data_IF_462192739249
#
_entry.id   IF_462192739249
#
_cell.length_a   1.000
_cell.length_b   1.000
_cell.length_c   1.000
_cell.angle_alpha   90.00
_cell.angle_beta   90.00
_cell.angle_gamma   90.00
#
_symmetry.space_group_name_H-M   'P 1'
#
loop_
_entity.id
_entity.type
_entity.pdbx_description
1 polymer ?
#
# COMPACT_ATOMS: atom_id res chain seq x y z
N UNK A 1 7.79 -5.15 -14.98
CA UNK A 1 8.30 -5.47 -14.01
C UNK A 1 8.61 -7.38 -13.91
N UNK A 2 10.06 -7.46 -13.54
CA UNK A 2 10.33 -8.64 -12.99
C UNK A 2 9.24 -9.88 -11.82
N UNK A 3 8.98 -11.51 -12.14
CA UNK A 3 8.19 -11.76 -11.12
C UNK A 3 8.48 -11.80 -9.73
N UNK A 4 8.09 -11.80 -8.89
CA UNK A 4 8.54 -12.29 -7.41
C UNK A 4 9.15 -13.16 -7.99
N UNK A 5 10.76 -13.23 -7.47
CA UNK A 5 11.78 -14.11 -7.28
C UNK A 5 12.10 -14.75 -6.21
N UNK A 6 11.69 -15.75 -5.66
CA UNK A 6 12.29 -16.17 -4.50
C UNK A 6 13.21 -17.21 -4.56
N UNK A 7 14.61 -16.45 -4.99
CA UNK A 7 15.84 -17.28 -4.82
C UNK A 7 16.75 -17.58 -3.86
N UNK A 8 16.89 -18.65 -3.71
CA UNK A 8 17.67 -19.44 -3.00
C UNK A 8 19.34 -19.27 -2.74
N UNK A 9 19.63 -19.13 -1.90
CA UNK A 9 21.34 -18.85 -1.23
C UNK A 9 21.03 -18.89 0.38
N UNK A 10 21.72 -19.90 1.25
CA UNK A 10 22.54 -21.01 0.90
C UNK A 10 22.67 -21.90 1.75
N UNK A 11 22.23 -23.34 1.61
CA UNK A 11 23.26 -24.49 2.35
C UNK A 11 21.67 -24.64 3.01
N UNK A 12 20.60 -24.87 2.10
CA UNK A 12 19.72 -26.36 2.84
C UNK A 12 18.96 -26.72 1.37
N UNK A 13 18.81 -27.84 1.15
CA UNK A 13 18.24 -28.99 0.07
C UNK A 13 16.82 -28.30 -0.94
N UNK A 14 16.65 -28.33 -1.85
CA UNK A 14 16.01 -27.65 -2.69
C UNK A 14 15.03 -27.94 -3.11
N UNK A 15 14.67 -29.51 -2.71
CA UNK A 15 13.37 -29.22 -2.81
C UNK A 15 12.03 -28.93 -2.22
N UNK A 16 11.75 -28.83 -1.52
CA UNK A 16 10.30 -28.20 -0.65
C UNK A 16 10.11 -26.85 -0.40
N UNK A 17 10.67 -25.60 -1.33
CA UNK A 17 10.07 -24.39 -0.98
C UNK A 17 8.98 -24.07 -1.33
N UNK A 18 8.39 -23.64 -0.73
CA UNK A 18 6.59 -22.85 -1.28
C UNK A 18 7.35 -21.35 -1.62
N UNK A 19 6.98 -21.37 -3.41
CA UNK A 19 6.92 -20.04 -4.57
C UNK A 19 5.66 -19.45 -3.78
N UNK A 20 5.36 -18.05 -3.33
CA UNK A 20 4.10 -17.51 -2.91
C UNK A 20 4.45 -16.72 -4.04
N UNK A 21 2.74 -16.72 -5.26
CA UNK A 21 2.87 -15.74 -6.59
C UNK A 21 1.79 -15.07 -6.04
N UNK A 22 0.87 -14.44 -6.65
CA UNK A 22 -0.20 -14.09 -7.30
C UNK A 22 -1.27 -14.96 -7.13
N UNK A 23 -1.00 -16.06 -7.75
CA UNK A 23 -1.80 -17.11 -8.50
C UNK A 23 -2.25 -18.08 -6.98
N UNK A 24 -1.38 -18.23 -6.13
CA UNK A 24 -1.38 -19.37 -5.24
C UNK A 24 -1.37 -18.65 -3.67
N UNK A 25 -1.39 -17.33 -3.64
CA UNK A 25 -1.87 -16.58 -2.61
C UNK A 25 -2.87 -16.97 -1.52
N UNK A 26 -4.04 -16.60 -2.48
CA UNK A 26 -5.19 -16.77 -1.87
C UNK A 26 -5.52 -18.41 -1.42
N UNK A 27 -4.91 -19.28 -2.11
CA UNK A 27 -4.66 -20.66 -1.66
C UNK A 27 -4.08 -20.84 -0.41
N UNK A 28 -2.72 -20.34 -0.44
CA UNK A 28 -1.44 -20.41 0.62
C UNK A 28 -1.83 -19.27 1.95
N UNK A 29 -2.85 -18.15 1.74
CA UNK A 29 -3.73 -17.64 2.87
C UNK A 29 -4.87 -17.05 3.53
N UNK A 30 -5.78 -18.12 2.48
CA UNK A 30 -7.00 -18.17 2.72
C UNK A 30 -7.67 -16.71 2.23
N UNK A 31 -7.18 -16.34 1.25
CA UNK A 31 -7.88 -14.35 0.59
C UNK A 31 -9.07 -15.46 0.46
N UNK A 32 -10.05 -14.17 0.61
CA UNK A 32 -11.43 -14.35 -0.18
C UNK A 32 -11.76 -13.20 -0.16
N UNK A 33 -13.12 -12.68 -0.72
CA UNK A 33 -13.91 -11.18 -0.84
C UNK A 33 -14.90 -11.40 -0.16
N UNK A 34 -14.35 -9.70 0.69
CA UNK A 34 -15.34 -9.15 1.82
C UNK A 34 -16.88 -9.32 1.29
N UNK A 35 -17.76 -9.94 1.64
CA UNK A 35 -19.41 -10.09 0.62
C UNK A 35 -20.13 -8.67 1.42
N UNK A 36 -20.33 -7.52 0.77
CA UNK A 36 -21.55 -6.59 1.60
C UNK A 36 -20.60 -5.21 2.22
N UNK A 37 -19.27 -5.54 2.18
CA UNK A 37 -18.37 -4.22 2.84
C UNK A 37 -18.16 -2.88 1.70
N UNK A 38 -19.10 -2.48 0.80
CA UNK A 38 -19.04 -1.75 0.29
C UNK A 38 -18.63 0.21 0.49
N UNK A 39 -19.55 0.32 1.83
CA UNK A 39 -19.58 1.46 2.34
C UNK A 39 -18.20 2.14 2.52
N UNK A 40 -16.96 1.20 2.91
CA UNK A 40 -16.32 2.25 3.13
C UNK A 40 -15.08 2.67 2.00
N UNK A 41 -15.61 2.63 1.06
CA UNK A 41 -15.38 3.19 -0.45
C UNK A 41 -16.02 4.20 -0.29
N UNK A 42 -16.97 4.78 -0.17
CA UNK A 42 -17.87 6.03 -0.13
C UNK A 42 -17.08 7.01 1.36
N UNK A 43 -16.79 8.24 -0.19
CA UNK A 43 -16.23 9.54 0.72
C UNK A 43 -17.31 10.63 0.50
N UNK A 44 -17.35 10.85 2.14
CA UNK A 44 -18.36 11.50 2.54
C UNK A 44 -17.93 13.09 1.66
N UNK A 45 -18.50 14.32 1.60
CA UNK A 45 -18.78 15.21 1.20
C UNK A 45 -17.30 15.97 1.79
N UNK A 46 -17.20 16.26 3.11
CA UNK A 46 -15.90 16.58 3.93
C UNK A 46 -14.91 15.86 3.78
N UNK A 47 -14.71 14.59 3.73
CA UNK A 47 -13.68 13.68 2.97
C UNK A 47 -13.26 13.81 1.95
N UNK A 48 -13.84 14.82 0.90
CA UNK A 48 -13.44 15.08 -0.40
C UNK A 48 -12.30 16.61 -0.47
N UNK A 49 -11.16 15.83 -1.05
CA UNK A 49 -9.91 16.82 -0.46
C UNK A 49 -9.95 17.60 -1.99
N UNK A 50 -9.89 18.73 -2.00
CA UNK A 50 -9.46 19.73 -2.97
C UNK A 50 -7.96 19.24 -3.70
N UNK A 51 -7.40 19.91 -4.59
CA UNK A 51 -6.11 19.12 -4.95
C UNK A 51 -5.74 20.50 -4.75
N UNK A 52 -4.50 20.86 -4.26
CA UNK A 52 -3.57 21.72 -4.17
C UNK A 52 -2.88 22.34 -5.39
N UNK A 53 -3.31 23.99 -5.90
CA UNK A 53 -2.71 24.17 -7.26
C UNK A 53 -1.20 23.70 -7.57
N UNK A 54 -0.38 23.62 -6.38
CA UNK A 54 1.22 23.20 -7.17
C UNK A 54 0.89 21.37 -7.20
N UNK A 55 0.09 20.70 -7.03
CA UNK A 55 0.08 19.29 -7.49
C UNK A 55 -0.99 19.49 -8.58
N UNK A 56 -1.89 20.02 -8.85
CA UNK A 56 -2.57 20.40 -9.96
C UNK A 56 -1.36 20.39 -11.32
N UNK A 57 -0.47 21.57 -11.56
CA UNK A 57 0.44 21.82 -12.15
C UNK A 57 1.48 20.63 -12.17
N UNK A 58 2.38 20.07 -11.55
CA UNK A 58 2.95 18.74 -11.70
C UNK A 58 2.03 17.54 -12.61
N UNK A 59 0.71 17.51 -12.04
CA UNK A 59 -0.34 16.48 -12.80
C UNK A 59 -0.32 17.03 -14.07
N UNK A 60 -0.92 18.55 -14.46
CA UNK A 60 -0.70 18.50 -15.87
C UNK A 60 0.20 18.56 -16.30
N UNK A 61 1.70 18.87 -16.11
CA UNK A 61 3.34 18.73 -16.93
C UNK A 61 2.91 17.34 -17.43
N UNK A 62 2.80 16.28 -16.40
CA UNK A 62 2.60 14.61 -16.61
C UNK A 62 1.94 14.13 -17.52
N UNK A 63 0.53 15.13 -17.81
CA UNK A 63 -0.34 14.67 -18.92
C UNK A 63 0.29 14.90 -20.40
N UNK A 64 1.17 15.13 -20.53
CA UNK A 64 1.79 15.73 -22.01
C UNK A 64 2.18 14.65 -22.24
N UNK A 65 2.27 13.83 -21.81
CA UNK A 65 3.18 11.87 -22.34
C UNK A 65 2.49 11.21 -22.40
N UNK A 66 2.08 11.20 -23.60
CA UNK A 66 0.94 10.07 -23.75
C UNK A 66 1.50 8.33 -23.82
N UNK A 67 2.69 8.17 -23.63
CA UNK A 67 3.28 7.14 -23.17
C UNK A 67 3.90 7.46 -21.90
N UNK A 68 3.46 7.11 -20.98
CA UNK A 68 3.92 7.19 -19.28
C UNK A 68 5.18 6.25 -19.33
N UNK A 69 6.64 6.89 -19.40
CA UNK A 69 7.57 5.99 -19.17
C UNK A 69 7.35 5.76 -17.26
N UNK A 70 8.11 4.79 -16.98
CA UNK A 70 7.82 3.99 -15.63
C UNK A 70 8.72 5.28 -14.45
N UNK A 71 9.83 6.10 -15.01
CA UNK A 71 10.24 7.49 -14.39
C UNK A 71 9.12 8.34 -14.22
N UNK A 72 8.65 9.15 -14.91
CA UNK A 72 6.90 9.91 -14.98
C UNK A 72 5.97 9.73 -14.45
N UNK A 73 6.21 7.97 -14.26
CA UNK A 73 4.86 7.40 -13.53
C UNK A 73 5.27 7.53 -11.66
N UNK A 74 6.51 7.14 -11.58
CA UNK A 74 7.05 7.43 -10.04
C UNK A 74 7.47 8.55 -9.85
N UNK A 75 7.76 9.58 -10.47
CA UNK A 75 7.56 11.42 -9.89
C UNK A 75 6.51 11.40 -10.03
N UNK A 76 5.52 11.29 -10.98
CA UNK A 76 3.85 11.52 -10.14
C UNK A 76 3.38 11.12 -9.10
N UNK A 77 4.01 9.60 -8.93
CA UNK A 77 3.59 9.02 -7.56
C UNK A 77 3.82 10.25 -6.42
N UNK A 78 5.32 10.25 -6.61
CA UNK A 78 5.85 10.74 -5.31
C UNK A 78 5.23 12.19 -4.83
N UNK A 79 4.87 12.90 -6.05
CA UNK A 79 4.42 14.40 -5.96
C UNK A 79 2.91 13.94 -5.13
N UNK A 80 2.50 13.03 -5.97
CA UNK A 80 1.15 13.05 -5.00
C UNK A 80 1.14 12.37 -3.35
N UNK A 81 2.18 11.30 -3.09
CA UNK A 81 2.40 10.76 -1.76
C UNK A 81 2.97 11.67 -0.79
N UNK A 82 3.82 12.87 -1.40
CA UNK A 82 4.32 13.66 -0.63
C UNK A 82 3.54 14.81 -0.50
N UNK A 83 3.18 15.26 -1.07
CA UNK A 83 1.96 16.47 -0.70
C UNK A 83 0.70 16.09 -0.34
N UNK A 84 0.18 15.00 -0.33
CA UNK A 84 -1.09 14.55 0.39
C UNK A 84 -0.55 14.13 1.44
N UNK A 85 0.93 13.73 1.79
CA UNK A 85 0.86 13.26 3.33
C UNK A 85 1.59 14.74 4.11
N UNK A 86 1.94 16.04 3.41
CA UNK A 86 2.29 17.02 3.63
C UNK A 86 1.01 18.23 4.22
N UNK A 87 0.06 17.30 3.59
CA UNK A 87 -1.00 18.63 3.69
C UNK A 87 -1.63 17.64 5.17
N UNK A 88 -1.71 16.34 5.31
CA UNK A 88 -2.23 15.83 6.40
C UNK A 88 -1.16 15.98 7.81
N UNK A 89 -0.24 16.19 7.65
CA UNK A 89 0.70 16.66 8.33
C UNK A 89 0.52 18.50 8.59
N UNK A 90 0.53 19.14 7.90
CA UNK A 90 -0.48 20.35 8.37
C UNK A 90 -1.40 20.63 9.02
N UNK A 91 -2.91 19.66 8.61
CA UNK A 91 -3.66 19.99 8.87
C UNK A 91 -4.11 19.21 10.36
N UNK A 92 -2.93 17.97 11.39
CA UNK A 92 -3.25 18.26 12.15
C UNK A 92 -2.04 18.92 13.18
N UNK A 93 -0.99 19.31 12.28
CA UNK A 93 -0.43 20.22 13.65
C UNK A 93 -1.38 21.75 13.73
N UNK A 94 -1.85 21.97 12.50
CA UNK A 94 -3.04 23.51 12.78
C UNK A 94 -3.54 23.25 13.78
N UNK A 95 -4.22 22.12 14.07
CA UNK A 95 -5.48 21.50 14.97
C UNK A 95 -5.35 21.82 16.69
N UNK A 96 -4.33 21.99 16.88
CA UNK A 96 -3.72 22.58 18.38
C UNK A 96 -3.62 21.41 19.41
N UNK A 97 -3.75 20.27 18.89
CA UNK A 97 -3.66 19.53 19.81
C UNK A 97 -2.39 18.55 20.38
N UNK A 98 -2.13 18.72 21.55
CA UNK A 98 -1.19 18.04 22.03
C UNK A 98 -0.98 16.24 21.78
N UNK A 99 -1.46 16.12 20.69
CA UNK A 99 -2.22 14.32 20.84
C UNK A 99 -1.07 13.72 20.34
N UNK A 100 -1.19 12.43 21.31
CA UNK A 100 -0.22 11.35 19.98
C UNK A 100 -0.21 10.83 18.65
N UNK A 101 -1.59 11.13 18.24
CA UNK A 101 -1.75 11.70 16.93
C UNK A 101 -0.90 12.64 16.11
N UNK A 102 -0.62 13.93 16.90
CA UNK A 102 0.24 15.03 16.24
C UNK A 102 2.08 14.31 16.13
N UNK A 103 2.07 13.22 17.08
CA UNK A 103 3.75 12.90 17.54
C UNK A 103 3.80 11.89 16.19
N UNK A 104 2.67 11.04 15.64
CA UNK A 104 2.38 9.81 14.98
C UNK A 104 2.80 10.40 13.20
N UNK A 105 2.24 11.79 12.99
CA UNK A 105 2.22 11.83 11.87
C UNK A 105 3.65 12.78 11.61
N UNK A 106 3.92 13.23 12.45
CA UNK A 106 5.36 14.09 11.95
C UNK A 106 6.60 12.90 11.48
N UNK A 107 6.65 11.99 12.65
CA UNK A 107 7.27 10.87 12.61
C UNK A 107 6.65 10.00 11.24
N UNK A 108 5.64 10.17 10.75
CA UNK A 108 5.25 9.41 9.13
C UNK A 108 6.04 9.65 7.96
N UNK A 109 6.51 8.75 7.29
CA UNK A 109 7.05 9.16 5.66
C UNK A 109 6.94 7.90 4.66
N UNK A 110 7.05 8.24 3.51
CA UNK A 110 7.16 7.66 2.54
C UNK A 110 9.11 6.89 2.18
N UNK A 111 8.82 5.42 2.25
CA UNK A 111 10.03 4.91 1.98
C UNK A 111 9.59 4.67 0.84
N UNK A 112 10.59 4.37 -0.47
CA UNK A 112 10.61 3.57 -1.80
C UNK A 112 11.49 2.88 -1.88
N UNK A 113 10.91 1.89 -2.42
CA UNK A 113 12.12 0.80 -3.07
C UNK A 113 12.44 -0.56 -1.64
N UNK A 114 11.37 -0.67 -1.18
CA UNK A 114 11.51 -1.52 0.25
C UNK A 114 12.00 -2.55 -0.22
N UNK A 115 12.96 -3.15 0.31
CA UNK A 115 13.52 -4.59 -0.24
C UNK A 115 12.39 -5.52 1.17
N UNK A 116 12.16 -6.51 1.13
CA UNK A 116 11.42 -7.39 2.11
C UNK A 116 12.04 -8.60 1.41
N UNK A 117 12.46 -9.74 3.13
CA UNK A 117 12.69 -10.47 3.26
C UNK A 117 11.94 -11.00 4.42
N UNK A 118 11.32 -12.32 4.43
CA UNK A 118 11.03 -12.80 5.69
C UNK A 118 11.21 -14.61 5.47
N UNK A 119 11.33 -15.59 6.72
CA UNK A 119 11.43 -16.74 7.10
C UNK A 119 10.20 -16.67 8.30
N UNK A 120 9.53 -18.17 7.73
CA UNK A 120 8.68 -18.64 8.74
C UNK A 120 8.35 -20.27 8.50
N UNK A 121 7.25 -20.30 9.38
CA UNK A 121 6.71 -21.49 8.82
C UNK A 121 5.26 -21.80 8.44
N UNK A 122 4.93 -22.35 7.19
CA UNK A 122 3.65 -22.65 6.65
C UNK A 122 3.49 -24.57 6.33
N UNK A 123 2.16 -24.79 7.16
CA UNK A 123 1.87 -26.14 7.38
C UNK A 123 2.85 -27.05 7.41
N UNK A 124 4.00 -26.72 8.04
CA UNK A 124 5.46 -27.63 8.29
C UNK A 124 5.90 -27.58 7.90
N UNK A 125 6.16 -26.65 6.86
CA UNK A 125 7.09 -26.64 6.19
C UNK A 125 8.08 -24.88 6.20
N UNK A 126 9.40 -24.62 6.07
CA UNK A 126 10.16 -23.89 5.79
C UNK A 126 9.73 -22.98 4.81
N UNK A 127 9.41 -21.11 5.10
CA UNK A 127 9.63 -20.84 3.95
C UNK A 127 10.30 -19.52 3.74
N UNK A 128 11.07 -19.11 2.92
CA UNK A 128 11.38 -17.65 2.70
C UNK A 128 10.89 -17.41 1.56
N UNK A 129 10.62 -16.29 1.90
CA UNK A 129 10.06 -15.35 1.00
C UNK A 129 10.54 -13.83 1.02
N UNK A 130 11.13 -13.66 -0.59
CA UNK A 130 11.36 -11.84 -0.85
C UNK A 130 10.38 -11.23 -1.48
N UNK A 131 10.57 -9.85 -1.30
CA UNK A 131 9.71 -9.08 -2.20
C UNK A 131 10.55 -7.96 -2.38
N UNK A 132 10.03 -7.04 -3.51
CA UNK A 132 10.16 -5.52 -3.32
C UNK A 132 9.41 -4.74 -3.48
N UNK A 133 8.76 -3.82 -2.61
CA UNK A 133 7.44 -3.17 -2.08
C UNK A 133 8.01 -1.55 -3.34
N UNK A 134 7.28 -0.81 -4.08
CA UNK A 134 7.70 0.17 -4.65
C UNK A 134 7.54 1.30 -3.85
N UNK A 135 6.65 1.28 -2.84
CA UNK A 135 6.47 2.61 -1.30
C UNK A 135 5.84 1.77 -0.65
N UNK A 136 6.30 2.50 0.87
CA UNK A 136 5.68 2.12 1.80
C UNK A 136 5.51 3.61 2.91
N UNK A 137 4.25 3.62 3.38
CA UNK A 137 4.33 4.52 4.65
C UNK A 137 4.42 3.52 5.81
N UNK A 138 5.74 4.54 6.75
CA UNK A 138 5.89 4.24 7.51
C UNK A 138 6.35 5.39 8.93
N UNK A 139 5.44 5.14 10.12
CA UNK A 139 5.65 6.15 11.22
C UNK A 139 6.96 5.52 11.87
N UNK A 140 8.08 6.45 12.31
CA UNK A 140 9.89 6.07 12.71
C UNK A 140 10.76 5.60 12.05
N UNK A 141 11.61 5.00 12.21
CA UNK A 141 12.92 3.90 11.76
C UNK A 141 11.60 2.65 10.63
N UNK A 142 11.41 2.07 10.10
CA UNK A 142 11.08 1.19 9.19
C UNK A 142 12.56 0.03 9.62
N UNK A 143 12.29 -0.65 10.90
CA UNK A 143 13.28 -1.52 10.99
C UNK A 143 12.79 -2.88 10.67
N UNK A 144 11.59 -3.50 10.91
CA UNK A 144 10.40 -4.35 10.32
C UNK A 144 9.48 -4.39 9.34
N UNK A 145 9.30 -5.70 8.25
CA UNK A 145 7.91 -5.52 7.74
C UNK A 145 6.39 -5.73 8.40
N UNK A 146 6.46 -6.42 9.55
CA UNK A 146 5.50 -6.15 10.26
C UNK A 146 4.82 -5.04 10.69
N UNK A 147 6.00 -3.64 10.54
CA UNK A 147 5.69 -2.42 10.89
C UNK A 147 5.04 -1.51 9.68
N UNK A 148 4.80 -2.17 8.80
CA UNK A 148 4.21 -1.47 7.34
C UNK A 148 2.92 -1.85 7.32
N UNK A 149 1.98 -1.16 7.58
CA UNK A 149 0.54 -0.76 7.39
C UNK A 149 -0.42 0.18 6.23
N UNK A 150 0.72 0.82 5.17
CA UNK A 150 -0.08 1.45 3.71
C UNK A 150 1.30 1.17 2.78
N UNK A 151 0.77 0.47 1.73
CA UNK A 151 1.97 0.22 1.12
C UNK A 151 1.55 0.37 -0.61
N UNK A 152 2.34 0.40 -1.64
CA UNK A 152 2.03 1.20 -2.99
C UNK A 152 2.90 0.35 -3.90
N UNK A 153 2.22 -0.42 -4.91
CA UNK A 153 2.78 -1.27 -6.22
C UNK A 153 2.40 -0.23 -6.80
N UNK A 154 3.32 -0.23 -8.13
CA UNK A 154 3.21 -0.42 -9.64
C UNK A 154 3.36 -1.51 -9.94
N UNK A 155 2.38 -1.28 -10.78
CA UNK A 155 1.76 -2.70 -11.46
C UNK A 155 1.58 -2.52 -13.56
N UNK A 156 1.87 -3.94 -14.11
CA UNK A 156 2.21 -3.06 -15.34
C UNK A 156 0.75 -4.05 -15.78
N UNK A 157 -0.86 -4.64 -15.12
CA UNK A 157 -2.08 -5.08 -15.10
C UNK A 157 -2.64 -4.30 -14.03
N UNK A 158 -4.15 -4.40 -14.84
CA UNK A 158 -5.04 -3.84 -13.51
C UNK A 158 -5.00 -5.16 -12.81
N UNK A 159 -5.02 -6.01 -12.48
CA UNK A 159 -4.63 -7.47 -11.35
C UNK A 159 -4.38 -6.77 -9.83
N UNK A 160 -4.84 -6.54 -8.93
CA UNK A 160 -4.50 -6.58 -7.50
C UNK A 160 -3.93 -7.76 -7.11
N UNK A 161 -3.32 -8.89 -7.41
CA UNK A 161 -2.74 -9.81 -7.36
C UNK A 161 -1.46 -9.51 -6.22
N UNK A 162 -0.82 -8.38 -7.42
CA UNK A 162 0.43 -8.36 -6.09
C UNK A 162 0.40 -7.99 -4.62
N UNK A 163 -0.67 -6.75 -4.85
CA UNK A 163 -1.23 -5.76 -3.65
C UNK A 163 -1.76 -7.08 -2.27
N UNK A 164 -2.78 -8.21 -2.73
CA UNK A 164 -3.22 -9.08 -1.89
C UNK A 164 -1.71 -9.75 -1.27
N UNK A 165 -1.24 -10.26 -2.25
CA UNK A 165 0.01 -10.87 -1.85
C UNK A 165 0.59 -10.18 -0.80
N UNK A 166 1.10 -9.12 -1.11
CA UNK A 166 2.24 -8.11 -0.16
C UNK A 166 1.09 -7.61 1.08
N UNK A 167 0.02 -7.95 1.61
CA UNK A 167 -0.73 -7.60 2.69
C UNK A 167 -0.93 -9.12 3.03
N UNK A 168 -0.99 -10.21 2.80
CA UNK A 168 -1.18 -11.06 3.34
C UNK A 168 0.33 -11.80 4.23
N UNK A 169 1.50 -11.19 3.27
CA UNK A 169 1.94 -12.07 3.61
C UNK A 169 2.63 -10.88 4.79
N UNK A 170 2.68 -9.48 5.27
CA UNK A 170 2.68 -8.83 6.34
C UNK A 170 1.80 -9.23 7.28
N UNK A 171 0.76 -9.29 7.21
CA UNK A 171 -0.33 -10.19 7.90
C UNK A 171 0.33 -11.19 8.62
N UNK A 172 0.81 -11.88 7.89
CA UNK A 172 0.94 -13.81 8.15
C UNK A 172 2.65 -13.20 8.66
N UNK A 173 3.26 -12.27 8.49
CA UNK A 173 4.57 -12.23 9.56
C UNK A 173 4.39 -11.54 10.70
N UNK A 174 3.22 -10.73 10.84
CA UNK A 174 2.75 -9.52 11.93
C UNK A 174 2.39 -11.32 13.16
N UNK A 175 1.45 -12.28 12.93
CA UNK A 175 1.27 -13.44 13.37
C UNK A 175 2.18 -14.33 13.23
N UNK A 176 3.10 -14.30 12.59
CA UNK A 176 4.81 -15.30 13.20
C UNK A 176 5.34 -14.41 14.22
N UNK A 177 5.36 -13.24 14.26
CA UNK A 177 6.33 -12.68 15.64
C UNK A 177 5.27 -11.85 16.35
N UNK A 178 4.26 -12.57 16.56
CA UNK A 178 3.37 -12.17 17.93
C UNK A 178 2.55 -10.91 17.78
N UNK A 179 2.28 -10.12 16.67
CA UNK A 179 2.13 -8.88 16.84
C UNK A 179 0.93 -9.02 16.32
N UNK A 180 -0.15 -8.34 16.95
CA UNK A 180 -1.44 -8.20 16.50
C UNK A 180 -1.93 -8.33 15.11
N UNK A 181 -2.69 -9.03 14.67
CA UNK A 181 -3.19 -8.67 13.09
C UNK A 181 -4.25 -7.12 12.89
N UNK A 182 -3.51 -6.84 12.17
CA UNK A 182 -4.69 -5.12 11.60
C UNK A 182 -5.36 -5.12 10.17
N UNK A 183 -6.19 -4.30 10.62
CA UNK A 183 -6.49 -3.94 8.67
C UNK A 183 -4.90 -3.37 8.46
N UNK A 184 -4.78 -3.80 7.02
CA UNK A 184 -3.52 -3.56 5.85
C UNK A 184 -4.26 -2.96 4.75
N UNK A 185 -3.74 -1.97 4.04
CA UNK A 185 -3.87 -1.31 3.08
C UNK A 185 -3.00 -1.09 1.98
N UNK A 186 -3.35 -1.66 0.56
CA UNK A 186 -1.99 -0.97 -0.49
C UNK A 186 -3.05 -0.39 -1.96
N UNK A 187 -2.03 0.22 -2.58
CA UNK A 187 -2.61 0.80 -3.17
C UNK A 187 -1.86 0.09 -4.54
N UNK A 188 -2.18 -0.19 -5.96
CA UNK A 188 -1.66 -0.56 -7.20
C UNK A 188 -2.42 0.41 -8.16
N UNK A 189 -1.19 0.78 -8.82
CA UNK A 189 -1.08 1.69 -9.49
C UNK A 189 -0.86 1.53 -11.09
N UNK A 190 -1.48 1.57 -12.31
CA UNK A 190 -1.26 1.07 -13.48
C UNK A 190 -1.71 2.67 -14.76
N UNK A 191 -0.55 3.37 -14.67
CA UNK A 191 -0.46 4.20 -15.52
C UNK A 191 -1.58 5.03 -14.44
N UNK A 192 -2.90 5.92 -15.13
CA UNK A 192 -3.89 6.26 -14.68
C UNK A 192 -4.65 5.62 -13.55
N UNK A 193 -4.60 4.31 -14.03
CA UNK A 193 -5.41 3.72 -13.11
C UNK A 193 -4.98 3.35 -11.61
N UNK A 194 -5.85 3.38 -10.24
CA UNK A 194 -5.51 3.14 -8.93
C UNK A 194 -6.73 1.81 -8.47
N UNK A 195 -5.89 1.21 -7.55
CA UNK A 195 -6.63 0.30 -7.27
C UNK A 195 -6.34 0.16 -5.44
N UNK A 196 -7.18 0.47 -4.91
CA UNK A 196 -7.21 0.32 -3.55
C UNK A 196 -7.87 -1.15 -3.08
N UNK A 197 -7.23 -1.16 -2.17
CA UNK A 197 -7.26 -3.01 -1.40
C UNK A 197 -7.08 -2.46 0.00
N UNK A 198 -7.97 -3.02 0.71
CA UNK A 198 -8.30 -3.62 2.02
C UNK A 198 -8.35 -4.57 2.50
N UNK A 199 -7.45 -5.05 3.15
CA UNK A 199 -7.15 -6.64 3.90
C UNK A 199 -7.61 -6.18 5.56
N UNK A 200 -8.35 -7.46 5.43
CA UNK A 200 -9.18 -7.37 6.77
C UNK A 200 -8.53 -8.38 7.55
N UNK A 201 -8.61 -8.67 9.02
CA UNK A 201 -8.08 -9.24 10.04
C UNK A 201 -8.04 -10.35 9.83
N UNK A 202 -9.41 -11.23 9.42
CA UNK A 202 -9.73 -12.37 9.05
C UNK A 202 -9.30 -12.76 7.48
N UNK A 203 -8.14 -12.22 6.65
CA UNK A 203 -7.69 -12.17 5.32
C UNK A 203 -8.90 -12.08 4.32
N UNK A 204 -9.89 -11.32 4.57
CA UNK A 204 -10.86 -11.40 3.69
C UNK A 204 -10.45 -9.87 3.06
N UNK A 205 -11.14 -9.64 1.97
CA UNK A 205 -10.06 -8.56 0.95
C UNK A 205 -11.57 -7.96 0.56
N UNK A 206 -11.41 -6.28 0.32
CA UNK A 206 -12.15 -5.42 -0.45
C UNK A 206 -11.50 -5.11 -1.47
N UNK A 207 -11.70 -4.28 -2.60
CA UNK A 207 -11.05 -3.64 -3.59
C UNK A 207 -11.79 -2.34 -4.66
N UNK A 208 -11.39 -1.29 -4.75
CA UNK A 208 -12.04 -0.33 -5.07
C UNK A 208 -11.10 0.51 -6.18
N UNK A 209 -11.86 0.32 -7.27
CA UNK A 209 -11.01 1.31 -8.21
C UNK A 209 -11.66 2.73 -9.15
N UNK A 210 -10.60 3.11 -9.07
CA UNK A 210 -10.65 4.80 -9.31
C UNK A 210 -9.61 4.80 -10.22
N UNK A 211 -9.75 6.13 -11.28
CA UNK A 211 -8.41 6.79 -11.87
C UNK A 211 -8.26 8.29 -11.41
N UNK A 212 -7.11 8.45 -11.79
CA UNK A 212 -6.60 9.92 -11.73
C UNK A 212 -6.60 11.08 -13.04
N UNK A 213 -7.78 10.36 -13.99
CA UNK A 213 -9.02 11.48 -14.79
C UNK A 213 -8.94 12.40 -14.40
N UNK A 214 -9.30 13.31 -14.87
CA UNK A 214 -9.88 15.30 -14.68
C UNK A 214 -10.98 15.14 -13.73
N UNK A 215 -11.15 15.90 -13.28
CA UNK A 215 -12.39 16.47 -12.41
C UNK A 215 -12.84 15.34 -11.49
N UNK A 216 -13.85 15.52 -10.78
CA UNK A 216 -14.33 14.58 -9.55
C UNK A 216 -13.33 13.26 -9.30
N UNK A 217 -12.93 12.41 -10.67
CA UNK A 217 -12.54 11.44 -10.09
C UNK A 217 -10.58 11.39 -9.15
N UNK A 218 -10.17 12.64 -9.74
CA UNK A 218 -8.83 12.88 -9.75
C UNK A 218 -8.70 13.04 -7.42
N UNK A 219 -10.42 14.47 -7.77
CA UNK A 219 -10.25 14.67 -6.49
C UNK A 219 -10.17 13.37 -5.37
N UNK A 220 -11.07 12.14 -6.08
CA UNK A 220 -11.66 11.27 -5.04
C UNK A 220 -10.33 9.80 -4.96
N UNK A 221 -9.12 9.76 -5.82
CA UNK A 221 -7.81 9.53 -6.01
C UNK A 221 -7.18 9.99 -4.67
N UNK A 222 -7.41 11.34 -4.45
CA UNK A 222 -6.34 11.99 -3.71
C UNK A 222 -7.10 11.67 -2.04
N UNK A 223 -8.14 11.96 -1.85
CA UNK A 223 -9.22 11.99 -0.73
C UNK A 223 -8.87 10.74 -0.25
N UNK A 224 -8.82 9.17 -1.18
CA UNK A 224 -8.73 8.11 -0.81
C UNK A 224 -6.96 7.46 -0.48
N UNK A 225 -6.43 8.34 -0.70
CA UNK A 225 -5.37 8.41 -0.24
C UNK A 225 -5.16 9.27 0.72
N UNK A 226 -5.37 10.00 0.95
CA UNK A 226 -5.30 10.76 2.57
C UNK A 226 -6.17 10.04 3.87
N UNK A 227 -7.38 9.22 3.28
CA UNK A 227 -8.01 8.21 3.67
C UNK A 227 -7.47 6.86 4.24
N UNK A 228 -6.62 6.45 3.29
CA UNK A 228 -5.86 5.28 3.68
C UNK A 228 -4.34 5.84 4.39
N UNK A 229 -3.51 6.87 4.23
CA UNK A 229 -2.08 7.34 5.03
C UNK A 229 -3.23 7.60 6.62
N UNK A 230 -4.28 8.06 7.00
CA UNK A 230 -4.93 8.39 8.18
C UNK A 230 -5.20 7.20 8.54
N UNK A 231 -5.55 6.37 8.41
CA UNK A 231 -6.41 4.70 8.69
C UNK A 231 -4.26 4.13 9.34
N UNK A 232 -3.54 4.39 8.20
CA UNK A 232 -2.33 3.58 8.25
C UNK A 232 -1.55 4.22 9.65
N UNK A 233 -2.28 5.79 9.30
CA UNK A 233 -0.86 6.36 10.70
C UNK A 233 -1.97 6.29 12.32
N UNK A 234 -3.21 5.82 12.08
CA UNK A 234 -3.93 6.22 12.98
C UNK A 234 -4.97 5.10 13.66
N UNK A 235 -4.52 3.74 12.64
CA UNK A 235 -4.72 2.23 13.55
C UNK A 235 -3.55 1.93 14.58
N UNK A 236 -3.70 2.13 15.62
CA UNK A 236 -2.72 1.78 16.94
C UNK A 236 -3.84 0.71 17.60
#
# INVERSE_FOLDING_TARGET
MGPLTITNKSHFDEDDAIVVTGENANAIFGLHIAEGQWSYWDLAEEEIISIPRHLQLILQETEIEQWYSDSVLRTRLEAIFATTLASRKRDVLSESTSSAKSTLYQTARWVSGVPFSAKGGYRGRRMKINTLIDYALCHGQLEKIQDIKLLVNVVDSRDNKCARTSLALINWVREETGKDRIPLFAISVDGDSFMFTRLNIDYSYTVHYTSLSTGARRNRVISLISRFIDHAICSI
#
